data_IF_591099057813
#
_entry.id   IF_591099057813
#
_cell.length_a   1.000
_cell.length_b   1.000
_cell.length_c   1.000
_cell.angle_alpha   90.00
_cell.angle_beta   90.00
_cell.angle_gamma   90.00
#
_symmetry.space_group_name_H-M   'P 1'
#
loop_
_entity.id
_entity.type
_entity.pdbx_description
1 polymer ?
#
# COMPACT_ATOMS: atom_id res chain seq x y z
N UNK A 1 -32.09 -1.76 6.03
CA UNK A 1 -31.71 -2.03 7.73
C UNK A 1 -30.28 -1.76 7.30
N UNK A 2 -30.05 -0.89 8.00
CA UNK A 2 -28.31 -0.34 7.81
C UNK A 2 -27.79 -1.16 9.14
N UNK A 3 -27.24 -2.22 8.96
CA UNK A 3 -26.33 -3.00 9.66
C UNK A 3 -25.00 -1.84 10.63
N UNK A 4 -25.58 -1.31 11.43
CA UNK A 4 -24.78 -0.39 12.58
C UNK A 4 -23.24 -1.15 12.57
N UNK A 5 -22.32 -1.50 11.68
CA UNK A 5 -20.84 -1.99 11.29
C UNK A 5 -20.20 -1.54 12.75
N UNK A 6 -20.16 -2.05 13.63
CA UNK A 6 -19.32 -1.61 15.00
C UNK A 6 -18.12 -1.15 14.70
N UNK A 7 -17.21 -0.54 15.40
CA UNK A 7 -16.11 0.34 14.89
C UNK A 7 -15.12 -1.44 14.97
N UNK A 8 -15.18 -2.26 16.19
CA UNK A 8 -14.68 -3.52 15.64
C UNK A 8 -14.27 -4.35 14.47
N UNK A 9 -15.79 -4.36 13.83
CA UNK A 9 -15.67 -4.90 13.01
C UNK A 9 -14.90 -4.03 11.67
N UNK A 10 -15.31 -3.00 11.72
CA UNK A 10 -14.63 -2.31 10.75
C UNK A 10 -13.12 -2.51 11.10
N UNK A 11 -12.18 -2.69 12.11
CA UNK A 11 -10.88 -2.69 12.18
C UNK A 11 -10.55 -4.44 11.69
N UNK A 12 -11.70 -5.26 12.22
CA UNK A 12 -11.43 -6.25 11.37
C UNK A 12 -11.40 -6.77 10.13
N UNK A 13 -12.21 -5.93 9.62
CA UNK A 13 -11.83 -5.62 8.02
C UNK A 13 -10.78 -5.09 7.74
N UNK A 14 -10.15 -3.56 7.96
CA UNK A 14 -9.32 -3.08 7.75
C UNK A 14 -7.77 -4.65 7.93
N UNK A 15 -8.12 -4.89 9.68
CA UNK A 15 -6.81 -6.09 9.76
C UNK A 15 -6.75 -6.69 8.72
N UNK A 16 -7.82 -7.61 7.88
CA UNK A 16 -7.84 -8.54 7.21
C UNK A 16 -7.42 -8.21 5.98
N UNK A 17 -8.42 -7.48 5.95
CA UNK A 17 -7.56 -6.82 3.78
C UNK A 17 -6.60 -6.51 3.94
N UNK A 18 -6.03 -5.54 4.94
CA UNK A 18 -4.22 -5.26 4.71
C UNK A 18 -3.63 -5.72 4.25
N UNK A 19 -3.85 -7.35 5.53
CA UNK A 19 -2.70 -8.51 5.54
C UNK A 19 -3.15 -9.27 4.70
N UNK A 20 -4.68 -9.12 3.82
CA UNK A 20 -4.31 -9.86 2.14
C UNK A 20 -3.53 -9.32 1.00
N UNK A 21 -3.48 -7.91 0.96
CA UNK A 21 -2.80 -7.18 0.35
C UNK A 21 -1.32 -7.64 0.40
N UNK A 22 -1.00 -7.77 1.52
CA UNK A 22 0.60 -8.35 2.43
C UNK A 22 0.45 -9.53 1.48
N UNK A 23 -0.10 -10.61 1.57
CA UNK A 23 -0.28 -12.04 1.37
C UNK A 23 -0.01 -12.06 -0.16
N UNK A 24 -0.86 -11.41 -0.68
CA UNK A 24 -0.46 -11.70 -2.21
C UNK A 24 0.92 -11.03 -3.03
N UNK A 25 0.92 -9.90 -2.22
CA UNK A 25 2.41 -8.82 -3.22
C UNK A 25 3.49 -9.52 -2.25
N UNK A 26 3.55 -9.78 -1.43
CA UNK A 26 4.72 -10.11 -0.58
C UNK A 26 5.41 -12.19 -1.23
N UNK A 27 3.85 -12.66 -1.32
CA UNK A 27 3.36 -13.72 -1.69
C UNK A 27 4.70 -14.03 -3.50
N UNK A 28 4.21 -12.83 -4.23
CA UNK A 28 4.48 -12.92 -5.31
C UNK A 28 6.16 -12.59 -5.63
N UNK A 29 6.59 -11.55 -4.19
CA UNK A 29 7.78 -11.12 -4.58
C UNK A 29 8.50 -12.10 -3.77
N UNK A 30 8.53 -12.99 -2.74
CA UNK A 30 8.85 -14.35 -2.51
C UNK A 30 9.21 -15.02 -3.54
N UNK A 31 8.12 -15.45 -4.21
CA UNK A 31 8.38 -16.53 -5.65
C UNK A 31 9.25 -16.13 -6.64
N UNK A 32 9.18 -14.67 -6.74
CA UNK A 32 10.68 -14.06 -7.88
C UNK A 32 11.97 -14.00 -7.49
N UNK A 33 11.54 -13.71 -5.75
CA UNK A 33 13.09 -13.53 -5.39
C UNK A 33 13.76 -14.88 -4.80
N UNK A 34 13.21 -16.13 -4.42
CA UNK A 34 13.72 -16.99 -3.83
C UNK A 34 13.09 -18.86 -4.36
N UNK A 35 11.86 -18.24 -5.12
CA UNK A 35 11.39 -20.04 -5.31
C UNK A 35 11.62 -20.14 -6.97
N UNK A 36 12.32 -18.94 -7.58
CA UNK A 36 12.80 -19.08 -9.15
C UNK A 36 11.56 -18.77 -10.51
N UNK A 37 10.21 -18.61 -9.80
CA UNK A 37 9.18 -17.88 -10.33
C UNK A 37 9.79 -16.79 -10.91
N UNK A 38 9.40 -16.67 -12.43
CA UNK A 38 10.52 -15.89 -13.76
C UNK A 38 8.93 -14.61 -13.78
N UNK A 39 9.11 -13.46 -13.15
CA UNK A 39 8.03 -12.31 -12.75
C UNK A 39 9.21 -11.30 -13.47
N UNK A 40 8.40 -10.36 -14.55
CA UNK A 40 8.72 -9.41 -14.86
C UNK A 40 8.40 -7.94 -13.95
N UNK A 41 8.42 -6.80 -13.89
CA UNK A 41 8.02 -5.74 -13.61
C UNK A 41 6.54 -5.45 -13.65
N UNK A 42 6.13 -5.59 -14.84
CA UNK A 42 4.82 -5.66 -14.96
C UNK A 42 3.65 -6.84 -13.80
N UNK A 43 4.65 -8.41 -14.14
CA UNK A 43 3.49 -8.84 -13.51
C UNK A 43 3.77 -9.03 -11.93
N UNK A 44 4.68 -8.57 -11.12
CA UNK A 44 4.98 -8.10 -10.14
C UNK A 44 3.80 -6.78 -9.28
N UNK A 45 3.96 -5.55 -10.69
CA UNK A 45 2.64 -4.91 -10.19
C UNK A 45 1.49 -5.18 -10.68
N UNK A 46 1.33 -6.07 -10.83
CA UNK A 46 -0.11 -6.63 -11.77
C UNK A 46 -0.91 -7.34 -10.54
N UNK A 47 0.28 -7.87 -10.19
CA UNK A 47 -0.29 -9.05 -8.94
C UNK A 47 -0.72 -8.64 -7.24
N UNK A 48 0.10 -7.56 -7.27
CA UNK A 48 0.52 -6.56 -6.48
C UNK A 48 -1.22 -5.04 -6.29
N UNK A 49 -1.32 -5.00 -7.73
CA UNK A 49 -2.88 -3.99 -8.00
C UNK A 49 -4.14 -5.02 -7.64
N UNK A 50 -4.14 -6.21 -8.28
CA UNK A 50 -4.93 -7.35 -8.09
C UNK A 50 -5.42 -7.58 -6.60
N UNK A 51 -4.24 -7.90 -5.78
CA UNK A 51 -3.98 -8.30 -4.74
C UNK A 51 -4.89 -7.05 -3.98
N UNK A 52 -4.86 -5.12 -4.22
CA UNK A 52 -5.62 -4.55 -3.35
C UNK A 52 -7.07 -4.68 -3.89
N UNK A 53 -6.89 -4.52 -5.37
CA UNK A 53 -8.79 -4.89 -5.82
C UNK A 53 -9.63 -5.81 -4.88
N UNK A 54 -8.94 -7.42 -4.49
CA UNK A 54 -9.65 -8.39 -4.27
C UNK A 54 -9.84 -7.45 -2.37
N UNK A 55 -8.56 -7.61 -2.23
CA UNK A 55 -8.88 -6.74 -0.68
C UNK A 55 -10.19 -5.77 -0.31
N UNK A 56 -9.96 -4.93 -0.85
CA UNK A 56 -11.33 -3.88 -1.40
C UNK A 56 -12.80 -4.78 -1.53
N UNK A 57 -12.81 -5.49 -2.76
CA UNK A 57 -14.09 -6.08 -2.59
C UNK A 57 -14.16 -6.95 -1.62
N UNK A 58 -13.35 -7.26 -0.98
CA UNK A 58 -13.56 -8.08 0.62
C UNK A 58 -13.84 -7.45 1.94
N UNK A 59 -13.46 -6.03 1.56
CA UNK A 59 -14.09 -5.71 2.81
C UNK A 59 -14.41 -4.19 2.73
N UNK A 60 -14.66 -3.81 1.08
CA UNK A 60 -15.88 -2.12 1.47
C UNK A 60 -16.98 -2.19 1.61
N UNK A 61 -17.71 -3.15 2.08
CA UNK A 61 -19.08 -3.49 2.77
C UNK A 61 -19.03 -3.26 4.38
N UNK A 62 -17.72 -3.55 4.84
CA UNK A 62 -17.71 -3.31 5.98
C UNK A 62 -17.06 -2.44 6.85
N UNK A 63 -15.93 -1.73 6.18
CA UNK A 63 -14.75 -0.53 6.76
C UNK A 63 -14.71 0.54 5.91
N UNK A 64 -15.68 0.35 4.21
CA UNK A 64 -15.21 1.08 3.40
C UNK A 64 -13.80 0.95 2.59
N UNK A 65 -12.99 -0.16 3.29
CA UNK A 65 -11.67 -1.06 2.73
C UNK A 65 -10.36 0.83 2.43
N UNK A 66 -10.50 1.07 3.67
CA UNK A 66 -9.12 2.06 3.34
C UNK A 66 -7.93 1.24 3.11
N UNK A 67 -7.79 0.12 4.28
CA UNK A 67 -6.28 -0.33 3.80
C UNK A 67 -4.96 -0.01 3.84
N UNK A 68 -4.56 1.41 4.29
CA UNK A 68 -4.14 2.61 4.16
C UNK A 68 -3.73 3.78 4.59
N UNK A 69 -2.81 3.60 5.66
CA UNK A 69 -2.95 5.03 6.75
C UNK A 69 -2.83 6.02 6.14
N UNK A 70 -2.52 6.26 5.07
CA UNK A 70 -2.43 7.76 4.24
C UNK A 70 -3.62 8.09 3.51
N UNK A 71 -4.27 6.88 2.92
CA UNK A 71 -5.88 6.93 2.96
C UNK A 71 -6.62 7.63 3.90
N UNK A 72 -6.99 6.87 4.92
CA UNK A 72 -6.92 6.96 6.07
C UNK A 72 -7.25 8.32 6.76
N UNK A 73 -5.98 9.04 6.66
CA UNK A 73 -5.97 10.31 7.13
C UNK A 73 -6.33 11.08 6.28
N UNK A 74 -5.87 11.04 4.80
CA UNK A 74 -6.23 11.47 3.29
C UNK A 74 -8.39 11.84 3.81
N UNK A 75 -8.80 10.97 3.66
CA UNK A 75 -10.94 10.48 3.85
C UNK A 75 -11.20 11.20 5.06
N UNK A 76 -10.13 10.99 6.16
CA UNK A 76 -10.16 12.19 7.76
C UNK A 76 -10.24 13.76 7.25
N UNK A 77 -9.85 13.95 6.22
CA UNK A 77 -9.34 15.70 6.17
C UNK A 77 -10.30 15.88 4.89
N UNK A 78 -10.49 15.26 3.92
CA UNK A 78 -11.09 16.42 2.79
C UNK A 78 -12.62 15.08 2.12
N UNK A 79 -12.89 13.92 3.59
CA UNK A 79 -13.70 13.13 2.41
C UNK A 79 -14.98 12.95 3.78
N UNK A 80 -14.78 13.47 4.87
CA UNK A 80 -15.84 13.55 6.13
C UNK A 80 -15.90 12.13 6.92
N UNK A 81 -14.43 11.23 6.96
CA UNK A 81 -14.70 10.19 7.68
C UNK A 81 -14.31 10.35 9.18
N UNK A 82 -14.78 9.93 10.03
CA UNK A 82 -15.17 10.33 11.26
C UNK A 82 -13.43 9.82 12.23
N UNK A 83 -12.95 11.32 12.59
CA UNK A 83 -11.54 11.35 12.87
C UNK A 83 -11.61 10.29 14.58
N UNK A 84 -12.56 9.66 15.04
CA UNK A 84 -12.34 8.53 16.00
C UNK A 84 -11.95 7.60 15.95
N UNK A 85 -12.00 7.32 14.19
CA UNK A 85 -11.74 5.87 13.61
C UNK A 85 -10.37 5.83 13.06
N UNK A 86 -9.96 6.82 12.79
CA UNK A 86 -8.31 7.06 12.18
C UNK A 86 -7.56 6.17 13.05
N UNK A 87 -7.28 6.70 14.55
CA UNK A 87 -6.34 5.92 15.04
C UNK A 87 -6.10 4.02 15.22
N UNK A 88 -7.87 3.56 15.44
CA UNK A 88 -7.77 1.94 15.58
C UNK A 88 -7.42 1.73 14.10
N UNK A 89 -8.60 2.36 12.71
CA UNK A 89 -8.13 1.91 11.15
C UNK A 89 -6.53 1.32 11.17
N UNK A 90 -5.31 3.01 11.75
CA UNK A 90 -4.10 2.76 11.22
C UNK A 90 -3.38 1.70 11.95
N UNK A 91 -3.86 1.21 13.24
CA UNK A 91 -3.47 0.34 14.14
C UNK A 91 -3.72 -1.19 13.16
N UNK A 92 -5.01 -1.32 13.37
CA UNK A 92 -5.64 -2.47 12.56
C UNK A 92 -4.83 -2.73 11.05
N UNK A 93 -4.47 -2.00 10.28
CA UNK A 93 -3.79 -1.86 9.18
C UNK A 93 -2.44 -2.09 8.95
N UNK A 94 -1.81 -1.85 10.38
CA UNK A 94 -0.26 -1.82 10.62
C UNK A 94 -0.08 -3.06 11.39
N UNK A 95 -0.92 -3.80 12.22
CA UNK A 95 -1.09 -5.23 12.51
C UNK A 95 -1.55 -6.18 11.15
N UNK A 96 -2.42 -5.74 10.21
CA UNK A 96 -2.77 -6.95 9.69
C UNK A 96 -1.51 -6.86 8.13
N UNK A 97 -1.03 -5.62 8.09
CA UNK A 97 0.74 -6.04 7.23
C UNK A 97 1.88 -6.81 8.01
N UNK A 98 1.76 -6.39 9.11
CA UNK A 98 3.03 -7.22 10.28
C UNK A 98 2.45 -8.96 10.05
N UNK A 99 1.19 -9.42 9.91
CA UNK A 99 0.30 -10.73 9.97
C UNK A 99 0.44 -11.34 8.67
N UNK A 100 0.07 -10.17 7.47
CA UNK A 100 0.61 -10.77 6.11
C UNK A 100 1.74 -11.48 6.18
N UNK A 101 2.87 -10.62 6.48
CA UNK A 101 4.32 -10.42 5.98
C UNK A 101 4.73 -12.11 6.84
N UNK A 102 4.25 -11.85 8.21
CA UNK A 102 4.29 -13.20 8.96
C UNK A 102 3.51 -14.37 8.66
N UNK A 103 2.83 -14.79 7.59
CA UNK A 103 2.08 -15.78 7.44
C UNK A 103 2.70 -15.76 5.97
N UNK A 104 3.45 -15.21 5.21
CA UNK A 104 4.28 -15.03 3.65
C UNK A 104 5.68 -15.65 4.46
N UNK A 105 6.53 -15.56 4.92
CA UNK A 105 7.24 -15.77 5.71
C UNK A 105 6.82 -17.22 5.76
N UNK A 106 6.22 -17.78 6.96
CA UNK A 106 5.76 -18.81 7.55
C UNK A 106 6.03 -19.75 6.22
N UNK A 107 5.19 -19.45 5.51
CA UNK A 107 5.07 -20.39 4.12
C UNK A 107 6.42 -20.24 3.66
N UNK A 108 7.15 -19.61 3.15
CA UNK A 108 8.50 -19.47 2.64
C UNK A 108 9.74 -19.50 3.17
N UNK A 109 9.65 -20.04 4.74
CA UNK A 109 10.84 -19.87 5.61
C UNK A 109 12.21 -21.02 5.11
N UNK A 110 11.41 -22.44 4.76
CA UNK A 110 12.40 -22.75 4.01
C UNK A 110 12.98 -22.66 3.22
N UNK A 111 12.25 -22.34 1.90
CA UNK A 111 13.00 -21.58 0.52
C UNK A 111 13.70 -20.17 0.94
N UNK A 112 13.26 -19.19 1.82
CA UNK A 112 13.94 -18.13 1.98
C UNK A 112 15.59 -18.54 2.70
N UNK A 113 15.56 -19.63 3.76
CA UNK A 113 16.88 -20.30 4.71
C UNK A 113 17.52 -20.90 3.47
N UNK A 114 17.53 -21.70 2.53
CA UNK A 114 17.86 -22.18 1.73
C UNK A 114 18.63 -21.34 0.88
N UNK A 115 17.97 -20.61 0.07
CA UNK A 115 18.19 -19.39 -0.55
C UNK A 115 19.64 -18.64 0.04
N UNK A 116 19.19 -18.12 1.29
CA UNK A 116 20.42 -17.73 2.01
C UNK A 116 21.72 -18.23 2.12
N UNK A 117 21.30 -19.36 2.37
CA UNK A 117 22.51 -20.28 2.59
C UNK A 117 23.37 -20.54 1.27
N UNK A 118 22.88 -21.09 0.15
CA UNK A 118 22.88 -20.97 -1.27
C UNK A 118 23.92 -20.01 -2.06
N UNK A 119 23.32 -18.78 -1.64
CA UNK A 119 23.70 -17.61 -1.78
C UNK A 119 25.39 -17.19 -0.85
N UNK A 120 25.00 -17.91 0.46
CA UNK A 120 26.29 -17.27 1.59
C UNK A 120 25.65 -15.82 2.36
N UNK A 121 24.54 -15.73 1.98
CA UNK A 121 23.54 -14.19 2.96
C UNK A 121 23.09 -14.81 4.30
N UNK A 122 23.79 -13.61 4.90
CA UNK A 122 24.05 -13.33 6.44
C UNK A 122 23.15 -12.99 6.55
N UNK A 123 21.62 -13.47 7.32
CA UNK A 123 20.55 -12.45 7.96
C UNK A 123 20.75 -11.30 8.77
N UNK A 124 20.74 -10.27 8.32
CA UNK A 124 20.97 -8.86 8.76
C UNK A 124 22.27 -7.82 8.46
N UNK A 125 23.07 -8.74 7.46
CA UNK A 125 23.79 -8.08 7.03
C UNK A 125 23.22 -7.29 5.94
N UNK A 126 24.47 -6.33 5.02
CA UNK A 126 23.80 -5.05 3.84
C UNK A 126 22.98 -6.61 2.61
N UNK A 127 23.81 -7.36 2.64
CA UNK A 127 23.62 -8.22 1.14
C UNK A 127 21.56 -8.70 1.61
N UNK A 128 21.68 -9.38 2.95
CA UNK A 128 20.42 -9.57 3.46
C UNK A 128 19.03 -8.91 3.20
N UNK A 129 19.15 -7.34 2.56
CA UNK A 129 18.26 -6.70 1.99
C UNK A 129 17.80 -7.18 0.89
N UNK A 130 18.42 -8.38 -0.17
CA UNK A 130 17.57 -8.78 -1.19
C UNK A 130 16.95 -10.09 -0.60
N UNK A 131 16.56 -9.95 0.61
CA UNK A 131 15.75 -11.00 1.19
C UNK A 131 14.80 -10.52 2.07
N UNK A 132 14.82 -9.25 2.59
CA UNK A 132 14.14 -8.27 3.25
C UNK A 132 13.24 -7.55 2.32
N UNK A 133 13.46 -7.26 1.41
CA UNK A 133 13.36 -6.70 0.18
C UNK A 133 11.83 -7.39 -0.35
N UNK A 134 11.73 -9.05 0.22
CA UNK A 134 9.96 -9.73 0.19
C UNK A 134 9.24 -8.99 0.81
N UNK A 135 9.76 -8.20 1.70
CA UNK A 135 8.15 -7.94 2.83
C UNK A 135 8.07 -6.66 2.44
N UNK A 136 9.23 -5.77 2.12
CA UNK A 136 8.94 -3.87 2.50
C UNK A 136 9.83 -3.77 1.79
N UNK A 137 9.92 -1.86 1.61
CA UNK A 137 10.45 -1.56 -0.05
C UNK A 137 11.58 -0.60 0.31
N UNK A 138 12.57 -0.47 -0.48
CA UNK A 138 14.15 0.05 -0.08
C UNK A 138 13.92 0.70 -1.57
N UNK A 139 15.16 1.98 -1.32
CA UNK A 139 15.36 3.03 -2.32
C UNK A 139 16.53 2.03 -3.54
N UNK A 140 16.19 2.58 -4.61
CA UNK A 140 17.32 1.99 -5.30
C UNK A 140 18.79 2.47 -4.73
N UNK A 141 19.74 2.17 -5.81
CA UNK A 141 20.92 2.05 -4.68
C UNK A 141 21.36 3.22 -5.47
N UNK A 142 21.18 4.26 -6.58
CA UNK A 142 21.47 5.22 -7.36
C UNK A 142 21.10 6.48 -7.21
N UNK A 143 19.93 6.42 -5.93
CA UNK A 143 19.02 7.48 -5.84
C UNK A 143 19.43 7.75 -4.07
N UNK A 144 19.08 9.17 -4.03
CA UNK A 144 19.30 9.79 -2.47
C UNK A 144 18.14 9.80 -1.68
N UNK A 145 18.27 9.96 -0.39
CA UNK A 145 16.82 9.86 0.43
C UNK A 145 16.19 10.87 -0.25
N UNK A 146 15.60 12.09 -0.51
CA UNK A 146 14.95 12.77 -0.75
C UNK A 146 14.48 12.73 -2.13
N UNK A 147 14.99 11.91 -3.12
CA UNK A 147 14.65 11.43 -4.09
C UNK A 147 13.29 10.59 -4.29
N UNK A 148 13.44 9.27 -3.44
CA UNK A 148 13.06 8.42 -2.98
C UNK A 148 11.54 9.19 -2.19
N UNK A 149 11.79 10.13 -1.43
CA UNK A 149 10.87 10.67 -0.66
C UNK A 149 10.20 11.22 -1.77
N UNK A 150 10.60 12.48 -2.62
CA UNK A 150 9.81 12.76 -3.47
C UNK A 150 8.88 11.88 -4.69
N UNK A 151 9.23 10.39 -4.58
CA UNK A 151 9.12 9.63 -5.62
C UNK A 151 7.59 9.18 -4.50
N UNK A 152 7.62 8.64 -3.38
CA UNK A 152 6.39 7.97 -2.61
C UNK A 152 5.41 9.33 -2.16
N UNK A 153 6.21 10.38 -2.23
CA UNK A 153 5.23 11.36 -2.62
C UNK A 153 3.96 11.43 -3.73
N UNK A 154 4.85 11.80 -5.01
CA UNK A 154 4.22 11.72 -6.12
C UNK A 154 3.18 10.52 -6.31
N UNK A 155 3.86 9.28 -5.98
CA UNK A 155 3.13 8.26 -6.44
C UNK A 155 2.16 7.91 -5.40
N UNK A 156 1.82 8.69 -4.06
CA UNK A 156 1.02 8.73 -3.59
C UNK A 156 -0.28 9.65 -3.87
N UNK A 157 -0.02 11.19 -4.37
CA UNK A 157 -0.69 11.78 -4.24
C UNK A 157 -1.50 11.55 -5.60
N UNK A 158 -0.83 10.84 -6.29
CA UNK A 158 -1.50 10.22 -7.93
C UNK A 158 -2.89 9.32 -7.33
N UNK A 159 -2.03 8.32 -6.62
CA UNK A 159 -3.08 7.42 -5.92
C UNK A 159 -4.20 7.79 -5.38
N UNK A 160 -4.17 8.85 -4.26
CA UNK A 160 -5.70 9.08 -3.69
C UNK A 160 -6.21 10.15 -4.09
N UNK A 161 -5.08 11.31 -5.26
CA UNK A 161 -6.08 11.43 -6.26
C UNK A 161 -6.92 10.70 -7.15
N UNK A 162 -6.71 9.94 -7.68
CA UNK A 162 -7.16 9.07 -9.05
C UNK A 162 -8.36 7.90 -8.15
N UNK A 163 -7.96 7.55 -6.74
CA UNK A 163 -9.10 7.31 -6.20
C UNK A 163 -10.23 7.81 -5.66
N UNK A 164 -10.13 8.93 -5.13
CA UNK A 164 -11.33 9.79 -5.49
C UNK A 164 -11.71 9.70 -6.74
N UNK A 165 -11.02 10.40 -8.05
CA UNK A 165 -11.70 10.39 -8.95
C UNK A 165 -12.41 9.31 -9.54
N UNK A 166 -12.31 7.81 -8.96
CA UNK A 166 -12.77 6.47 -9.33
C UNK A 166 -14.05 6.39 -8.39
N UNK A 167 -14.02 6.78 -7.42
CA UNK A 167 -15.16 6.89 -6.48
C UNK A 167 -15.81 7.95 -6.15
N UNK A 168 -15.78 9.17 -7.09
CA UNK A 168 -16.74 9.74 -7.53
C UNK A 168 -17.94 9.52 -8.64
N UNK A 169 -19.01 9.23 -8.26
CA UNK A 169 -20.31 9.37 -9.18
C UNK A 169 -20.35 10.51 -9.67
N UNK A 170 -20.29 11.63 -9.27
CA UNK A 170 -20.59 13.09 -9.97
C UNK A 170 -19.44 13.09 -11.01
N UNK A 171 -18.26 12.73 -11.21
CA UNK A 171 -17.43 12.42 -12.06
C UNK A 171 -17.46 11.84 -13.73
N UNK A 172 -18.61 12.09 -14.42
CA UNK A 172 -18.81 11.18 -15.34
C UNK A 172 -19.38 10.04 -15.17
N UNK A 173 -19.71 8.63 -15.68
CA UNK A 173 -20.14 7.81 -15.70
C UNK A 173 -19.93 7.23 -14.01
N UNK A 174 -20.65 6.60 -13.29
CA UNK A 174 -20.53 5.68 -12.02
C UNK A 174 -19.94 4.58 -12.78
N UNK A 175 -18.78 4.25 -11.67
CA UNK A 175 -18.35 2.81 -11.87
C UNK A 175 -19.16 2.06 -11.01
N UNK A 176 -19.75 2.02 -10.18
CA UNK A 176 -20.43 1.12 -9.34
C UNK A 176 -19.22 -0.50 -9.05
N UNK A 177 -19.79 -1.48 -9.38
CA UNK A 177 -18.82 -2.43 -9.12
C UNK A 177 -17.70 -2.41 -9.69
N UNK A 178 -17.12 -1.41 -10.41
CA UNK A 178 -15.66 -1.43 -11.13
C UNK A 178 -14.56 -0.92 -11.11
N UNK A 179 -15.09 0.28 -9.88
CA UNK A 179 -14.43 0.82 -9.07
C UNK A 179 -13.11 0.09 -7.90
N UNK A 180 -13.73 -0.94 -7.35
CA UNK A 180 -12.09 -1.84 -6.90
C UNK A 180 -11.25 -1.81 -7.99
N UNK A 181 -11.74 -2.83 -8.88
CA UNK A 181 -10.79 -3.16 -9.67
C UNK A 181 -10.06 -2.54 -10.40
N UNK A 182 -10.64 -1.18 -10.93
CA UNK A 182 -9.93 0.25 -11.63
C UNK A 182 -8.74 0.83 -10.57
N UNK A 183 -9.03 0.68 -9.15
CA UNK A 183 -8.03 1.05 -8.17
C UNK A 183 -6.47 0.29 -8.35
N UNK A 184 -7.24 -1.13 -8.28
CA UNK A 184 -5.92 -2.34 -8.18
C UNK A 184 -4.97 -2.17 -9.79
N UNK A 185 -5.84 -1.71 -10.91
CA UNK A 185 -5.28 -1.38 -12.02
C UNK A 185 -4.02 0.07 -11.59
N UNK A 186 -4.68 0.96 -11.52
CA UNK A 186 -4.01 2.16 -11.24
C UNK A 186 -2.70 1.99 -10.03
N UNK A 187 -2.82 1.09 -9.46
CA UNK A 187 -1.72 0.58 -8.59
C UNK A 187 -0.65 -0.62 -9.24
N UNK A 188 -0.87 -1.39 -10.37
CA UNK A 188 -0.39 -2.25 -11.26
C UNK A 188 0.56 -0.80 -11.87
N UNK A 189 -0.16 -0.13 -12.75
CA UNK A 189 0.45 1.03 -13.79
C UNK A 189 1.57 1.97 -12.85
N UNK A 190 1.25 2.31 -11.56
CA UNK A 190 2.22 3.31 -10.56
C UNK A 190 3.72 2.55 -10.09
N UNK A 191 3.41 1.13 -9.85
CA UNK A 191 4.05 -0.03 -9.80
C UNK A 191 4.99 -0.49 -10.84
N UNK A 192 4.26 -0.94 -12.10
CA UNK A 192 4.69 -1.01 -13.27
C UNK A 192 5.66 0.54 -13.86
N UNK A 193 5.31 1.12 -13.87
CA UNK A 193 6.12 2.64 -14.16
C UNK A 193 7.33 3.17 -13.64
N UNK A 194 7.25 3.12 -12.16
CA UNK A 194 8.08 3.68 -11.18
C UNK A 194 8.70 2.50 -9.87
N UNK A 195 8.13 1.43 -10.24
CA UNK A 195 8.57 0.69 -9.01
C UNK A 195 10.27 0.72 -9.25
N UNK A 196 11.06 0.59 -9.87
CA UNK A 196 12.71 0.14 -9.25
C UNK A 196 13.19 1.47 -9.06
N UNK A 197 12.40 2.42 -8.81
CA UNK A 197 12.94 3.70 -7.44
C UNK A 197 12.63 3.50 -6.42
N UNK A 198 11.90 2.96 -5.88
CA UNK A 198 11.30 2.71 -4.49
C UNK A 198 10.39 1.62 -4.29
N UNK A 199 10.20 0.61 -5.06
CA UNK A 199 9.31 -0.20 -4.92
C UNK A 199 7.92 -0.21 -4.60
N UNK A 200 7.09 1.14 -4.61
CA UNK A 200 6.21 2.10 -5.05
C UNK A 200 5.17 1.74 -3.59
N UNK A 201 5.39 2.11 -2.56
CA UNK A 201 5.25 1.86 -1.13
C UNK A 201 3.89 2.14 -0.96
N UNK A 202 3.88 3.50 -1.03
CA UNK A 202 2.32 4.42 -1.27
C UNK A 202 1.46 4.29 -0.20
N UNK A 203 2.42 3.42 0.82
CA UNK A 203 1.08 3.06 2.35
C UNK A 203 1.70 2.82 3.32
N UNK A 204 1.86 3.06 4.35
CA UNK A 204 2.67 3.28 5.93
C UNK A 204 2.72 1.98 6.02
N UNK A 205 1.17 1.36 6.21
CA UNK A 205 1.03 0.14 6.77
C UNK A 205 1.29 -1.48 5.74
N UNK A 206 1.29 -1.12 4.62
CA UNK A 206 2.06 -1.87 3.63
C UNK A 206 3.82 -2.12 3.76
N UNK A 207 4.43 -1.15 4.56
CA UNK A 207 5.39 -1.25 4.19
C UNK A 207 6.33 -1.35 6.06
N UNK A 208 5.71 -0.40 6.85
CA UNK A 208 6.55 -0.76 8.21
C UNK A 208 5.88 -1.68 8.76
N UNK A 209 4.59 -2.25 8.76
CA UNK A 209 4.01 -3.60 9.40
C UNK A 209 5.01 -4.65 8.98
N UNK A 210 5.03 -5.16 8.01
CA UNK A 210 6.53 -5.91 7.07
C UNK A 210 7.63 -5.48 7.64
N UNK A 211 8.14 -4.38 7.36
CA UNK A 211 9.48 -4.02 8.20
C UNK A 211 9.64 -4.52 9.76
N UNK A 212 8.56 -4.27 10.59
CA UNK A 212 8.90 -4.82 11.78
C UNK A 212 8.82 -6.31 11.49
N UNK A 213 7.81 -7.07 11.31
CA UNK A 213 7.92 -8.25 11.28
C UNK A 213 9.57 -8.75 10.96
N UNK A 214 9.59 -8.41 9.47
CA UNK A 214 11.22 -8.66 9.09
C UNK A 214 12.63 -8.06 10.34
N UNK A 215 12.63 -7.35 10.55
CA UNK A 215 13.29 -6.93 11.92
C UNK A 215 13.57 -7.80 12.97
N UNK A 216 12.13 -7.73 13.52
CA UNK A 216 12.03 -9.08 14.54
C UNK A 216 12.59 -10.62 14.14
N UNK A 217 12.39 -11.26 12.73
CA UNK A 217 12.69 -12.39 12.39
C UNK A 217 14.27 -12.26 12.12
N UNK A 218 14.74 -11.65 12.33
CA UNK A 218 16.48 -11.94 12.34
C UNK A 218 17.31 -11.08 11.30
N UNK A 219 16.30 -10.04 10.45
CA UNK A 219 16.94 -9.24 9.58
C UNK A 219 17.17 -7.65 10.03
N UNK A 220 16.75 -7.68 11.82
CA UNK A 220 17.28 -6.55 12.69
C UNK A 220 17.21 -5.23 12.00
N UNK A 221 17.89 -4.54 12.22
CA UNK A 221 18.51 -2.84 12.31
C UNK A 221 18.05 -2.71 10.78
N UNK A 222 18.82 -3.75 9.52
CA UNK A 222 19.05 -3.52 8.23
C UNK A 222 17.73 -3.93 7.75
N UNK A 223 16.56 -4.21 7.74
CA UNK A 223 15.46 -4.20 7.91
C UNK A 223 14.35 -2.99 7.93
N UNK A 224 14.53 -1.69 8.82
CA UNK A 224 14.89 -0.53 9.17
C UNK A 224 15.17 0.64 8.24
N UNK A 225 16.61 0.06 8.17
CA UNK A 225 17.72 1.27 8.22
C UNK A 225 17.76 1.28 6.29
N UNK A 226 17.38 0.18 5.72
CA UNK A 226 17.70 0.32 4.54
C UNK A 226 19.24 0.25 3.98
N UNK A 227 20.35 0.04 4.67
CA UNK A 227 21.74 0.57 5.09
C UNK A 227 21.60 1.80 4.76
N UNK A 228 20.86 3.17 5.22
CA UNK A 228 20.80 4.47 4.83
C UNK A 228 21.64 4.84 6.79
N UNK A 229 22.11 5.64 6.83
CA UNK A 229 22.37 6.38 8.27
C UNK A 229 20.98 7.09 8.54
N UNK A 230 19.72 7.89 7.71
CA UNK A 230 19.06 8.47 8.27
C UNK A 230 18.15 6.71 8.13
N UNK A 231 17.04 6.44 8.71
CA UNK A 231 16.13 5.02 8.70
C UNK A 231 15.87 5.30 7.48
N UNK A 232 15.45 4.28 6.53
CA UNK A 232 14.33 4.39 5.43
C UNK A 232 13.14 4.19 5.68
N UNK A 233 12.96 3.50 6.36
CA UNK A 233 11.67 3.31 7.07
C UNK A 233 10.84 4.33 7.05
N UNK A 234 11.24 5.51 7.52
CA UNK A 234 11.06 7.20 7.71
C UNK A 234 9.87 7.14 6.42
N UNK A 235 10.77 7.13 5.17
CA UNK A 235 10.28 7.72 3.46
C UNK A 235 9.09 6.75 3.45
N UNK A 236 8.67 5.98 3.71
CA UNK A 236 7.45 5.09 3.31
C UNK A 236 6.36 5.39 4.23
N UNK A 237 6.78 5.94 5.25
CA UNK A 237 5.64 6.37 6.55
C UNK A 237 5.04 7.84 5.76
N UNK A 238 6.56 8.30 5.74
CA UNK A 238 5.92 10.71 6.08
C UNK A 238 5.82 10.52 4.65
N UNK A 239 6.30 10.21 3.83
CA UNK A 239 6.00 10.80 2.10
C UNK A 239 4.96 10.28 1.61
N UNK A 240 4.27 8.86 1.70
CA UNK A 240 2.93 8.81 1.39
C UNK A 240 1.61 9.54 2.63
N UNK A 241 2.15 9.82 3.64
CA UNK A 241 0.67 10.72 4.18
C UNK A 241 1.31 11.97 3.50
N UNK A 242 1.91 12.56 3.94
CA UNK A 242 1.90 14.09 2.84
C UNK A 242 1.33 13.91 1.39
N UNK A 243 1.64 12.88 0.36
CA UNK A 243 1.04 12.76 -0.94
C UNK A 243 -0.17 12.34 -0.85
N UNK A 244 -0.34 11.68 -0.11
CA UNK A 244 -2.29 11.31 0.02
C UNK A 244 -2.99 12.68 0.33
N UNK A 245 -2.43 13.44 1.81
CA UNK A 245 -3.21 14.47 1.68
C UNK A 245 -3.47 15.40 0.39
N UNK A 246 -2.10 15.76 -0.10
CA UNK A 246 -1.78 16.76 -1.16
C UNK A 246 -2.44 16.09 -2.23
N UNK A 247 -2.98 14.62 -2.88
CA UNK A 247 -3.71 14.33 -3.91
C UNK A 247 -5.38 14.35 -3.34
N UNK A 248 -5.02 14.49 -2.29
CA UNK A 248 -6.58 14.65 -2.25
C UNK A 248 -7.17 16.02 -2.52
N UNK A 249 -6.65 17.12 -1.27
CA UNK A 249 -6.70 18.43 -1.91
C UNK A 249 -6.20 18.89 -3.31
N UNK A 250 -5.64 18.60 -3.87
CA UNK A 250 -5.53 18.29 -5.52
C UNK A 250 -6.95 18.25 -6.28
N UNK A 251 -7.06 16.72 -6.11
CA UNK A 251 -8.33 16.25 -6.77
C UNK A 251 -9.88 17.15 -6.68
N UNK A 252 -10.24 17.80 -5.27
CA UNK A 252 -10.84 18.37 -4.73
C UNK A 252 -11.34 20.13 -5.55
N UNK A 253 -9.55 20.31 -5.21
CA UNK A 253 -9.55 21.78 -5.83
C UNK A 253 -9.38 21.86 -7.24
N UNK A 254 -9.01 21.03 -7.84
CA UNK A 254 -9.08 21.64 -8.96
C UNK A 254 -9.93 20.05 -9.97
N UNK A 255 -10.34 19.39 -9.57
CA UNK A 255 -11.41 18.73 -10.58
C UNK A 255 -12.50 18.63 -9.83
N UNK A 256 -12.71 18.14 -8.55
CA UNK A 256 -14.39 17.92 -7.69
C UNK A 256 -14.23 19.32 -7.67
N UNK A 257 -14.44 20.62 -7.81
CA UNK A 257 -14.71 22.05 -7.70
C UNK A 257 -15.15 22.18 -9.16
N UNK A 258 -14.67 21.84 -10.25
CA UNK A 258 -14.78 21.81 -11.90
C UNK A 258 -15.62 20.94 -12.29
N UNK A 259 -16.19 19.94 -11.50
CA UNK A 259 -17.37 18.71 -12.09
C UNK A 259 -18.89 19.65 -12.44
N UNK A 260 -19.43 19.24 -13.35
CA UNK A 260 -20.44 19.91 -13.56
C UNK A 260 -21.92 19.50 -12.34
N UNK A 261 -21.95 20.25 -11.28
CA UNK A 261 -22.75 20.32 -10.23
C UNK A 261 -24.52 20.30 -10.79
N UNK A 262 -24.95 19.19 -10.53
CA UNK A 262 -26.51 19.17 -10.90
C UNK A 262 -26.73 19.82 -12.30
N UNK A 263 -25.78 20.11 -13.08
CA UNK A 263 -25.75 20.27 -14.83
C UNK A 263 -27.28 20.42 -15.68
N UNK A 264 -28.25 19.58 -14.79
CA UNK A 264 -29.43 19.58 -15.63
C UNK A 264 -30.61 20.05 -15.37
N UNK A 265 -30.97 21.29 -15.37
CA UNK A 265 -32.20 22.43 -15.32
C UNK A 265 -32.36 22.29 -16.32
N UNK A 266 -33.40 21.12 -16.99
CA UNK A 266 -34.05 20.97 -17.81
C UNK A 266 -35.13 21.42 -17.95
N UNK A 267 -34.84 23.27 -17.59
CA UNK A 267 -36.09 23.92 -18.07
C UNK A 267 -36.91 23.54 -19.37
N UNK A 268 -37.96 22.65 -19.36
CA UNK A 268 -38.91 22.90 -20.18
C UNK A 268 -40.43 21.45 -19.48
#
# INVERSE_FOLDING_TARGET
MALDHSLKGQCIAEFLGTALVIFFGCGCVAAARVAGASFGLWEISIVWGMGVALAVYLTAGVSGAHLNPAVTIALWKFACFDGKKVVPFIIAQMLGGFFGAAVVYLLYRGIIIDYETTQHIVRGSAESLFTAGIFSTYANPHIDLLTAGTVEFILTATLVGVILALTDDGNGVPRGALAPLLIGILIAVLGGAMGPLTGFAMNPARDFGPKLFAALSGWGEIAMTGGHVIPYALVPIIAPILGGLFGAWGYRRFIGRNLPCNSCKIDN
#
